data_IF_304948244139
#
_entry.id   IF_304948244139
#
_cell.length_a   1.000
_cell.length_b   1.000
_cell.length_c   1.000
_cell.angle_alpha   90.00
_cell.angle_beta   90.00
_cell.angle_gamma   90.00
#
_symmetry.space_group_name_H-M   'P 1'
#
loop_
_entity.id
_entity.type
_entity.pdbx_description
1 polymer ?
#
# COMPACT_ATOMS: atom_id res chain seq x y z
N UNK A 1 36.78 0.17 9.80
CA UNK A 1 35.53 -0.70 10.09
C UNK A 1 34.55 0.47 10.15
N UNK A 2 33.36 -0.01 9.05
CA UNK A 2 32.69 1.13 9.26
C UNK A 2 31.13 0.64 10.12
N UNK A 3 30.97 2.10 10.19
CA UNK A 3 29.97 2.18 11.45
C UNK A 3 28.86 2.14 10.73
N UNK A 4 27.93 0.86 10.61
CA UNK A 4 26.94 0.57 10.42
C UNK A 4 25.75 2.02 11.18
N UNK A 5 25.57 3.31 10.70
CA UNK A 5 24.97 3.94 11.02
C UNK A 5 23.55 3.51 11.83
N UNK A 6 23.35 3.49 13.09
CA UNK A 6 21.84 2.97 13.62
C UNK A 6 20.57 4.15 13.13
N UNK A 7 19.71 3.18 12.56
CA UNK A 7 18.26 3.71 12.51
C UNK A 7 17.16 3.57 13.60
N UNK A 8 16.69 4.82 13.70
CA UNK A 8 15.52 4.60 14.54
C UNK A 8 14.49 4.47 13.98
N UNK A 9 13.77 3.40 14.00
CA UNK A 9 12.88 2.67 13.28
C UNK A 9 11.47 2.63 14.75
N UNK A 10 10.46 3.39 14.18
CA UNK A 10 9.21 3.30 15.37
C UNK A 10 8.13 3.42 14.18
N UNK A 11 7.13 2.98 15.52
CA UNK A 11 5.34 3.10 14.53
C UNK A 11 5.24 1.89 13.10
N UNK A 12 5.89 1.17 13.49
CA UNK A 12 5.75 0.17 12.25
C UNK A 12 3.98 -0.51 12.32
N UNK A 13 3.58 -0.34 10.81
CA UNK A 13 2.27 -0.87 10.46
C UNK A 13 2.04 -0.98 9.39
N UNK A 14 0.98 -2.04 8.91
CA UNK A 14 0.73 -2.52 7.58
C UNK A 14 -0.63 -2.53 7.85
N UNK A 15 -0.86 -2.19 5.95
CA UNK A 15 -2.44 -2.10 6.09
C UNK A 15 -2.35 -3.18 4.62
N UNK A 16 -3.35 -3.81 4.29
CA UNK A 16 -3.81 -4.49 3.37
C UNK A 16 -5.27 -4.06 2.07
N UNK A 17 -5.23 -4.02 1.04
CA UNK A 17 -6.53 -3.51 0.67
C UNK A 17 -6.74 -4.44 -0.79
N UNK A 18 -7.55 -5.15 -0.54
CA UNK A 18 -8.26 -6.49 -2.00
C UNK A 18 -9.24 -5.29 -3.09
N UNK A 19 -8.82 -5.75 -4.19
CA UNK A 19 -9.35 -4.38 -5.53
C UNK A 19 -9.64 -5.74 -6.49
N UNK A 20 -10.00 -6.86 -6.17
CA UNK A 20 -10.42 -7.77 -7.21
C UNK A 20 -11.74 -7.85 -7.45
N UNK A 21 -12.60 -8.84 -8.15
CA UNK A 21 -13.83 -8.65 -8.65
C UNK A 21 -14.37 -8.60 -7.89
N UNK A 22 -16.07 -8.09 -7.41
CA UNK A 22 -16.63 -7.25 -6.22
C UNK A 22 -15.76 -6.48 -5.31
N UNK A 23 -14.58 -6.08 -5.97
CA UNK A 23 -13.54 -4.62 -4.54
C UNK A 23 -13.29 -5.75 -3.79
N UNK A 24 -12.79 -7.00 -3.92
CA UNK A 24 -12.02 -7.95 -2.69
C UNK A 24 -11.82 -9.55 -2.89
N UNK A 25 -12.42 -9.64 -4.21
CA UNK A 25 -12.54 -11.06 -4.50
C UNK A 25 -11.30 -11.43 -5.87
N UNK A 26 -10.22 -12.64 -5.28
CA UNK A 26 -9.09 -12.91 -6.65
C UNK A 26 -7.76 -11.91 -5.87
N UNK A 27 -6.84 -11.95 -6.76
CA UNK A 27 -5.37 -11.67 -6.53
C UNK A 27 -4.48 -10.46 -6.97
N UNK A 28 -5.71 -9.09 -6.78
CA UNK A 28 -5.74 -7.58 -7.26
C UNK A 28 -5.81 -7.31 -5.99
N UNK A 29 -5.52 -5.84 -5.87
CA UNK A 29 -5.10 -5.00 -4.99
C UNK A 29 -3.65 -4.32 -4.17
N UNK A 30 -3.58 -3.98 -2.83
CA UNK A 30 -2.09 -3.59 -2.79
C UNK A 30 -2.16 -3.99 -1.24
N UNK A 31 -0.70 -4.12 -0.44
CA UNK A 31 -0.01 -3.78 0.46
C UNK A 31 0.50 -2.36 0.65
N UNK A 32 0.78 -2.31 1.66
CA UNK A 32 0.75 -0.81 2.32
C UNK A 32 2.00 -0.80 3.20
N UNK A 33 2.76 -0.40 4.05
CA UNK A 33 3.87 -0.36 5.36
C UNK A 33 3.98 1.12 5.53
N UNK A 34 3.39 1.15 6.74
CA UNK A 34 4.02 2.39 7.22
C UNK A 34 5.04 2.30 8.52
N UNK A 35 6.06 3.18 8.68
CA UNK A 35 7.04 3.57 9.54
C UNK A 35 7.40 5.16 9.99
N UNK A 36 8.00 5.26 11.17
CA UNK A 36 8.68 6.01 11.37
C UNK A 36 9.99 5.93 11.77
N UNK A 37 11.01 6.65 10.21
CA UNK A 37 12.68 6.34 10.57
C UNK A 37 13.12 7.69 10.44
N UNK A 38 14.19 7.85 12.18
CA UNK A 38 14.35 9.55 12.34
C UNK A 38 13.55 10.12 12.39
N UNK A 39 12.10 10.09 13.27
CA UNK A 39 11.10 10.72 13.13
C UNK A 39 10.59 10.93 12.23
N UNK A 40 10.65 11.17 10.71
CA UNK A 40 10.13 11.31 9.60
C UNK A 40 9.22 9.96 9.43
N UNK A 41 8.20 10.13 8.82
CA UNK A 41 7.23 9.09 8.82
C UNK A 41 6.83 8.52 6.89
N UNK A 42 7.60 7.67 6.31
CA UNK A 42 7.28 7.01 4.84
C UNK A 42 5.82 5.98 5.45
N UNK A 43 5.51 6.06 3.53
CA UNK A 43 4.72 4.64 3.56
C UNK A 43 5.03 4.02 2.47
N UNK A 44 5.09 2.84 2.44
CA UNK A 44 5.60 2.05 1.26
C UNK A 44 4.04 1.58 0.32
N UNK A 45 4.01 1.69 -0.94
CA UNK A 45 2.84 0.60 -0.97
C UNK A 45 2.72 -0.76 -2.35
N UNK A 46 3.08 -1.41 -1.80
CA UNK A 46 3.16 -2.64 -3.56
C UNK A 46 1.66 -2.78 -3.77
N UNK A 47 1.31 -2.56 -5.10
CA UNK A 47 0.31 -2.76 -5.74
C UNK A 47 0.17 -3.82 -6.79
N UNK A 48 -1.15 -4.79 -7.19
CA UNK A 48 -0.85 -5.72 -8.36
C UNK A 48 -2.12 -5.01 -8.77
N UNK A 49 -2.11 -4.24 -9.52
CA UNK A 49 -3.39 -3.96 -10.76
C UNK A 49 -4.07 -4.94 -11.73
N UNK A 50 -5.30 -4.25 -12.29
CA UNK A 50 -6.44 -4.92 -13.22
C UNK A 50 -5.44 -5.15 -14.63
N UNK A 51 -4.77 -5.65 -15.34
CA UNK A 51 -4.46 -6.37 -16.40
C UNK A 51 -4.57 -5.86 -17.72
N UNK A 52 -4.65 -5.70 -19.24
CA UNK A 52 -5.34 -5.73 -19.99
C UNK A 52 -5.16 -4.34 -20.64
N UNK A 53 -4.72 -4.56 -21.65
CA UNK A 53 -4.67 -3.38 -22.87
C UNK A 53 -5.83 -2.84 -23.91
N UNK A 54 -6.83 -3.32 -23.69
CA UNK A 54 -8.50 -2.82 -23.91
C UNK A 54 -8.77 -1.35 -23.81
N UNK A 55 -9.93 -1.02 -24.69
CA UNK A 55 -9.88 0.34 -24.34
C UNK A 55 -10.85 0.15 -22.88
N UNK A 56 -10.55 1.23 -21.72
CA UNK A 56 -11.43 0.96 -20.84
C UNK A 56 -10.82 0.18 -19.27
N UNK A 57 -9.57 -0.56 -19.77
CA UNK A 57 -9.55 -1.35 -18.80
C UNK A 57 -8.15 -0.24 -18.14
N UNK A 58 -7.58 0.96 -18.54
CA UNK A 58 -7.31 2.39 -17.78
C UNK A 58 -8.43 2.41 -16.34
N UNK A 59 -9.38 2.57 -16.95
CA UNK A 59 -10.26 2.86 -16.11
C UNK A 59 -10.53 2.39 -15.11
N UNK A 60 -10.30 0.70 -14.78
CA UNK A 60 -10.37 -0.06 -13.85
C UNK A 60 -9.30 -0.17 -13.29
N UNK A 61 -7.72 -0.13 -13.74
CA UNK A 61 -6.60 0.14 -13.11
C UNK A 61 -6.88 1.73 -12.57
N UNK A 62 -7.19 2.36 -12.63
CA UNK A 62 -7.72 3.65 -11.89
C UNK A 62 -8.32 4.04 -10.89
N UNK A 63 -9.02 3.43 -11.01
CA UNK A 63 -10.66 2.75 -9.89
C UNK A 63 -9.92 2.28 -8.51
N UNK A 64 -8.89 0.81 -8.82
CA UNK A 64 -8.14 0.27 -7.95
C UNK A 64 -7.20 0.69 -7.41
N UNK A 65 -6.60 1.92 -7.79
CA UNK A 65 -6.05 3.27 -7.37
C UNK A 65 -6.48 4.05 -6.15
N UNK A 66 -7.61 4.61 -6.97
CA UNK A 66 -8.46 5.14 -5.87
C UNK A 66 -8.98 4.27 -4.57
N UNK A 67 -9.60 3.18 -5.01
CA UNK A 67 -9.89 2.67 -3.57
C UNK A 67 -8.68 2.00 -2.91
N UNK A 68 -7.72 1.70 -3.13
CA UNK A 68 -6.43 1.40 -2.13
C UNK A 68 -6.15 2.76 -1.35
N UNK A 69 -6.59 3.85 -1.93
CA UNK A 69 -6.08 5.06 -1.50
C UNK A 69 -7.16 5.65 -0.83
N UNK A 70 -8.46 4.90 -0.31
CA UNK A 70 -8.94 5.20 -0.08
C UNK A 70 -9.71 4.37 1.32
N UNK A 71 -9.05 3.41 1.04
CA UNK A 71 -9.27 2.31 2.26
C UNK A 71 -8.07 1.54 2.70
N UNK A 72 -6.74 2.38 2.43
CA UNK A 72 -5.19 2.04 3.21
C UNK A 72 -5.49 3.33 4.21
N UNK A 73 -5.30 2.30 5.79
CA UNK A 73 -5.18 3.16 7.09
C UNK A 73 -4.94 2.30 8.08
N UNK A 74 -3.78 3.10 9.04
CA UNK A 74 -2.96 2.75 9.85
C UNK A 74 -3.42 2.99 11.05
N UNK A 75 -4.31 2.34 11.92
CA UNK A 75 -4.76 3.09 13.26
C UNK A 75 -3.87 3.05 14.42
N UNK A 76 -3.80 4.05 15.35
CA UNK A 76 -3.12 4.27 16.10
C UNK A 76 -3.20 3.17 17.14
N UNK A 77 -1.94 2.48 17.49
CA UNK A 77 -2.22 1.75 18.87
C UNK A 77 -2.71 2.18 19.94
N UNK A 78 -4.32 1.78 20.26
CA UNK A 78 -4.75 2.28 21.95
C UNK A 78 -3.89 2.20 23.22
#
# INVERSE_FOLDING_TARGET
MEFLTEYCISNVKVSSVACGIMGYLGNKGAVSGSMSIEGTSFCFTAAHLASGEKRGDEGRRNHQVSEIFRRTSFPPFF
#
